data_IF_517547592777
#
_entry.id   IF_517547592777
#
_cell.length_a   1.000
_cell.length_b   1.000
_cell.length_c   1.000
_cell.angle_alpha   90.00
_cell.angle_beta   90.00
_cell.angle_gamma   90.00
#
_symmetry.space_group_name_H-M   'P 1'
#
loop_
_entity.id
_entity.type
_entity.pdbx_description
1 polymer ?
#
# COMPACT_ATOMS: atom_id res chain seq x y z
N UNK A 1 -15.35 -41.93 11.57
CA UNK A 1 -14.47 -40.66 11.24
C UNK A 1 -15.32 -40.89 9.52
N UNK A 2 -15.62 -39.18 8.96
CA UNK A 2 -15.95 -39.17 7.81
C UNK A 2 -14.53 -39.53 6.63
N UNK A 3 -14.47 -40.09 5.64
CA UNK A 3 -13.43 -40.48 5.06
C UNK A 3 -13.35 -39.01 4.15
N UNK A 4 -11.87 -38.30 4.16
CA UNK A 4 -11.68 -37.14 3.70
C UNK A 4 -11.73 -37.46 2.19
N UNK A 5 -13.27 -36.55 1.79
CA UNK A 5 -13.44 -36.30 0.03
C UNK A 5 -12.32 -35.76 -0.81
N UNK A 6 -11.16 -36.65 -1.70
CA UNK A 6 -10.04 -35.90 -1.98
C UNK A 6 -11.08 -35.21 -2.74
N UNK A 7 -10.16 -33.82 -3.54
CA UNK A 7 -10.65 -33.22 -5.00
C UNK A 7 -9.85 -33.23 -6.11
N UNK A 8 -8.97 -34.60 -5.83
CA UNK A 8 -8.27 -35.06 -7.24
C UNK A 8 -9.00 -36.36 -7.79
N UNK A 9 -9.02 -36.20 -8.78
CA UNK A 9 -10.06 -36.77 -9.75
C UNK A 9 -9.60 -38.49 -9.81
N UNK A 10 -9.81 -39.55 -9.00
CA UNK A 10 -9.14 -40.86 -9.20
C UNK A 10 -8.75 -41.36 -10.61
N UNK A 11 -10.23 -41.09 -11.42
CA UNK A 11 -9.87 -41.66 -13.16
C UNK A 11 -8.38 -40.76 -13.58
N UNK A 12 -8.50 -40.00 -13.22
CA UNK A 12 -6.46 -39.44 -13.80
C UNK A 12 -5.72 -40.47 -13.59
N UNK A 13 -5.33 -41.33 -12.49
CA UNK A 13 -4.84 -42.12 -12.21
C UNK A 13 -4.67 -43.17 -12.96
N UNK A 14 -5.95 -43.77 -12.86
CA UNK A 14 -6.17 -45.19 -13.85
C UNK A 14 -6.24 -45.10 -15.24
N UNK A 15 -6.47 -43.46 -15.93
CA UNK A 15 -6.02 -43.26 -17.36
C UNK A 15 -3.94 -43.15 -17.34
N UNK A 16 -3.29 -42.83 -16.65
CA UNK A 16 -1.97 -42.74 -16.58
C UNK A 16 -1.17 -44.18 -16.43
N UNK A 17 -2.53 -44.93 -15.21
CA UNK A 17 -1.92 -46.26 -15.55
C UNK A 17 -1.83 -46.92 -16.65
N UNK A 18 -2.81 -47.16 -17.24
CA UNK A 18 -3.54 -47.54 -18.60
C UNK A 18 -2.47 -47.11 -19.76
N UNK A 19 -1.75 -45.35 -20.12
CA UNK A 19 -0.70 -45.27 -20.87
C UNK A 19 0.59 -46.07 -20.60
N UNK A 20 0.69 -46.15 -18.94
CA UNK A 20 1.83 -47.75 -19.13
C UNK A 20 1.51 -48.85 -19.25
N UNK A 21 0.41 -49.29 -19.94
CA UNK A 21 -0.01 -50.48 -20.11
C UNK A 21 -0.52 -51.42 -18.78
N UNK A 22 -0.55 -50.81 -17.52
CA UNK A 22 -1.29 -51.17 -16.56
C UNK A 22 -3.35 -51.28 -16.89
N UNK A 23 -3.31 -52.78 -17.08
CA UNK A 23 -5.18 -52.47 -17.49
C UNK A 23 -6.14 -53.11 -15.71
N UNK A 24 -5.41 -52.90 -14.71
CA UNK A 24 -6.38 -53.26 -13.74
C UNK A 24 -5.38 -52.57 -12.66
N UNK A 25 -5.67 -51.32 -11.92
CA UNK A 25 -4.94 -51.30 -10.75
C UNK A 25 -5.95 -51.45 -9.55
N UNK A 26 -5.83 -51.51 -7.99
CA UNK A 26 -6.40 -52.22 -7.08
C UNK A 26 -6.75 -50.75 -6.23
N UNK A 27 -7.95 -51.18 -5.84
CA UNK A 27 -8.52 -49.75 -5.65
C UNK A 27 -7.76 -48.59 -4.83
N UNK A 28 -7.53 -49.81 -3.49
CA UNK A 28 -6.43 -49.58 -2.61
C UNK A 28 -5.56 -48.63 -3.50
N UNK A 29 -4.73 -49.04 -3.56
CA UNK A 29 -3.66 -48.25 -5.17
C UNK A 29 -4.15 -46.78 -5.27
N UNK A 30 -5.21 -47.17 -6.35
CA UNK A 30 -6.07 -45.83 -6.62
C UNK A 30 -5.79 -44.95 -5.93
N UNK A 31 -6.76 -44.97 -4.48
CA UNK A 31 -6.71 -44.32 -3.51
C UNK A 31 -5.42 -43.66 -2.35
N UNK A 32 -4.99 -44.80 -2.51
CA UNK A 32 -3.52 -43.83 -2.04
C UNK A 32 -2.83 -43.19 -3.08
N UNK A 33 -2.74 -43.64 -3.78
CA UNK A 33 -2.00 -42.55 -5.12
C UNK A 33 -2.56 -41.23 -5.24
N UNK A 34 -3.89 -41.15 -5.29
CA UNK A 34 -4.74 -39.70 -5.40
C UNK A 34 -4.68 -39.15 -4.13
N UNK A 35 -4.31 -39.60 -3.08
CA UNK A 35 -3.65 -38.94 -1.57
C UNK A 35 -2.91 -38.39 -1.93
N UNK A 36 -1.67 -38.93 -1.87
CA UNK A 36 -0.47 -38.86 -2.24
C UNK A 36 0.01 -37.42 -3.59
N UNK A 37 -0.85 -37.52 -4.95
CA UNK A 37 -0.78 -36.69 -5.96
C UNK A 37 -1.07 -35.51 -5.42
N UNK A 38 -2.25 -35.21 -4.22
CA UNK A 38 -2.90 -34.11 -3.87
C UNK A 38 -2.33 -33.64 -3.00
N UNK A 39 -1.18 -34.11 -2.04
CA UNK A 39 -0.39 -33.34 -1.09
C UNK A 39 0.55 -33.78 -1.80
N UNK A 40 1.13 -33.58 -3.16
CA UNK A 40 2.01 -33.22 -3.67
C UNK A 40 2.07 -31.88 -4.41
N UNK A 41 0.94 -32.24 -4.92
CA UNK A 41 0.43 -30.91 -6.10
C UNK A 41 0.36 -29.54 -4.79
N UNK A 42 -0.32 -29.88 -3.80
CA UNK A 42 -0.81 -29.02 -2.40
C UNK A 42 0.61 -28.59 -1.85
N UNK A 43 1.92 -29.03 -1.68
CA UNK A 43 3.14 -28.74 -1.14
C UNK A 43 4.09 -28.08 -2.01
N UNK A 44 3.98 -28.34 -3.95
CA UNK A 44 4.42 -27.44 -4.56
C UNK A 44 3.86 -26.34 -4.59
N UNK A 45 2.10 -25.78 -4.57
CA UNK A 45 1.45 -24.69 -4.48
C UNK A 45 1.53 -23.41 -3.56
N UNK A 46 1.99 -24.22 -2.41
CA UNK A 46 2.76 -23.44 -0.92
C UNK A 46 3.93 -23.02 -1.17
N UNK A 47 4.82 -23.83 -1.50
CA UNK A 47 6.14 -23.28 -1.63
C UNK A 47 6.22 -22.34 -2.74
N UNK A 48 5.72 -21.99 -4.12
CA UNK A 48 5.06 -21.60 -5.41
C UNK A 48 4.38 -20.16 -4.37
N UNK A 49 3.39 -20.56 -3.42
CA UNK A 49 3.38 -19.08 -2.83
C UNK A 49 4.03 -18.35 -1.96
N UNK A 50 4.65 -18.78 -1.51
CA UNK A 50 6.07 -18.12 -0.96
C UNK A 50 7.13 -17.50 -1.45
N UNK A 51 7.22 -17.54 -2.57
CA UNK A 51 8.23 -16.86 -3.81
C UNK A 51 7.16 -15.98 -4.31
N UNK A 52 5.92 -16.19 -4.68
CA UNK A 52 5.07 -15.12 -4.85
C UNK A 52 4.97 -13.87 -4.34
N UNK A 53 4.78 -14.24 -3.07
CA UNK A 53 4.67 -13.30 -1.79
C UNK A 53 5.86 -12.38 -1.26
N UNK A 54 6.92 -13.30 -1.87
CA UNK A 54 8.28 -12.68 -1.34
C UNK A 54 8.67 -11.59 -2.63
N UNK A 55 8.19 -12.27 -3.64
CA UNK A 55 7.88 -11.25 -5.06
C UNK A 55 7.15 -9.84 -5.20
N UNK A 56 6.21 -9.50 -3.41
CA UNK A 56 5.00 -8.78 -3.39
C UNK A 56 4.54 -8.71 -4.65
N UNK A 57 3.76 -10.14 -5.24
CA UNK A 57 3.09 -10.04 -5.94
C UNK A 57 1.74 -11.04 -5.49
N UNK A 58 0.58 -10.80 -6.41
CA UNK A 58 -0.66 -11.40 -5.66
C UNK A 58 -1.32 -12.49 -6.61
N UNK A 59 -0.40 -12.62 -8.31
CA UNK A 59 -0.88 -13.54 -8.80
C UNK A 59 0.26 -14.50 -8.90
N UNK A 60 0.35 -16.13 -8.83
CA UNK A 60 0.77 -16.45 -8.81
C UNK A 60 1.50 -17.09 -10.53
N UNK A 61 2.31 -17.05 -10.78
CA UNK A 61 3.18 -17.06 -12.00
C UNK A 61 3.98 -18.24 -12.62
N UNK A 62 4.12 -18.87 -13.27
CA UNK A 62 4.47 -19.61 -13.71
C UNK A 62 6.12 -19.93 -13.59
N UNK A 63 6.99 -19.19 -13.27
CA UNK A 63 7.73 -18.81 -12.44
C UNK A 63 8.20 -18.91 -11.57
N UNK A 64 7.29 -19.30 -10.35
CA UNK A 64 6.96 -19.38 -9.07
C UNK A 64 7.06 -20.54 -8.78
N UNK A 65 6.10 -21.30 -10.01
CA UNK A 65 6.07 -23.03 -9.78
C UNK A 65 7.28 -23.50 -9.53
N UNK A 66 8.29 -23.32 -11.24
CA UNK A 66 9.53 -23.71 -11.63
C UNK A 66 10.92 -23.68 -10.53
N UNK A 67 10.57 -22.43 -9.61
CA UNK A 67 11.08 -22.41 -8.35
C UNK A 67 11.02 -22.88 -7.35
N UNK A 68 9.73 -23.42 -6.86
CA UNK A 68 9.31 -23.88 -6.10
C UNK A 68 9.57 -25.71 -6.50
N UNK A 69 9.22 -26.08 -7.96
CA UNK A 69 10.18 -27.45 -8.36
C UNK A 69 11.44 -27.40 -8.22
N UNK A 70 12.13 -26.39 -8.40
CA UNK A 70 13.64 -26.57 -7.81
C UNK A 70 13.99 -26.93 -5.74
N UNK A 71 13.19 -26.43 -5.92
CA UNK A 71 13.25 -26.54 -4.34
C UNK A 71 13.05 -27.66 -3.80
N UNK A 72 12.08 -28.22 -4.32
CA UNK A 72 11.73 -29.65 -3.85
C UNK A 72 12.70 -30.39 -4.95
N UNK A 73 13.75 -30.43 -5.11
CA UNK A 73 13.97 -30.98 -5.76
C UNK A 73 14.20 -32.00 -7.05
N UNK A 74 12.57 -31.40 -7.45
CA UNK A 74 11.77 -31.86 -8.31
C UNK A 74 12.49 -31.69 -9.71
N UNK A 75 12.35 -32.22 -10.98
CA UNK A 75 12.73 -32.09 -12.38
C UNK A 75 11.91 -30.89 -12.51
N UNK A 76 13.17 -30.27 -13.43
CA UNK A 76 12.38 -28.67 -13.92
C UNK A 76 11.47 -28.92 -15.65
N UNK A 77 10.33 -28.72 -15.01
CA UNK A 77 9.00 -28.80 -16.01
C UNK A 77 9.62 -27.28 -17.15
N UNK A 78 10.14 -27.59 -18.47
CA UNK A 78 10.52 -26.72 -19.77
C UNK A 78 9.05 -26.46 -20.52
N UNK A 79 8.85 -25.27 -21.16
CA UNK A 79 7.91 -25.07 -22.72
C UNK A 79 6.35 -24.22 -21.60
N UNK A 80 6.90 -23.68 -20.38
CA UNK A 80 5.60 -22.82 -19.85
C UNK A 80 5.92 -21.55 -19.86
N UNK A 81 6.70 -20.99 -20.62
CA UNK A 81 7.53 -19.48 -20.96
C UNK A 81 6.60 -18.99 -21.92
N UNK A 82 6.13 -19.51 -22.88
CA UNK A 82 5.14 -19.24 -23.72
C UNK A 82 4.11 -17.79 -23.63
N UNK A 83 4.23 -16.51 -24.22
CA UNK A 83 3.32 -15.28 -23.79
C UNK A 83 1.73 -16.00 -24.48
N UNK A 84 1.96 -17.04 -24.99
CA UNK A 84 0.55 -17.36 -25.87
C UNK A 84 -0.71 -18.59 -25.04
N UNK A 85 -1.64 -18.16 -24.71
CA UNK A 85 -2.53 -18.50 -23.66
C UNK A 85 -2.89 -20.14 -24.48
N UNK A 86 -3.03 -20.75 -23.54
CA UNK A 86 -3.24 -22.33 -23.94
C UNK A 86 -4.80 -22.47 -24.61
N UNK A 87 -4.92 -23.55 -25.03
CA UNK A 87 -6.37 -23.41 -25.65
C UNK A 87 -6.53 -25.13 -25.40
N UNK A 88 -7.66 -25.62 -24.64
CA UNK A 88 -8.04 -26.57 -24.54
C UNK A 88 -8.93 -27.12 -25.67
N UNK A 89 -8.59 -28.22 -26.08
CA UNK A 89 -9.82 -28.39 -27.60
C UNK A 89 -10.86 -29.47 -26.53
N UNK A 90 -12.16 -30.13 -26.32
CA UNK A 90 -12.91 -31.26 -26.13
C UNK A 90 -12.79 -32.10 -27.28
N UNK A 91 -12.51 -33.47 -27.24
CA UNK A 91 -12.75 -34.63 -27.96
C UNK A 91 -13.87 -35.78 -27.46
N UNK A 92 -14.89 -36.38 -27.66
CA UNK A 92 -15.73 -37.08 -27.00
C UNK A 92 -15.10 -38.04 -27.47
N UNK A 93 -14.57 -39.34 -26.70
CA UNK A 93 -14.02 -40.84 -26.98
C UNK A 93 -15.71 -41.68 -26.76
N UNK A 94 -16.43 -41.03 -26.84
CA UNK A 94 -18.03 -41.90 -26.48
C UNK A 94 -18.95 -41.10 -25.81
N UNK A 95 -19.83 -41.71 -25.69
CA UNK A 95 -20.79 -41.58 -24.90
C UNK A 95 -20.13 -40.92 -23.08
N UNK A 96 -20.59 -40.21 -22.38
CA UNK A 96 -20.15 -39.06 -21.26
C UNK A 96 -18.24 -39.17 -20.65
N UNK A 97 -17.50 -39.35 -21.10
CA UNK A 97 -15.94 -39.25 -21.14
C UNK A 97 -15.89 -37.88 -21.85
N UNK A 98 -15.65 -37.01 -21.49
CA UNK A 98 -15.17 -35.42 -22.43
C UNK A 98 -13.55 -35.66 -21.89
N UNK A 99 -13.10 -35.84 -23.43
CA UNK A 99 -11.41 -35.69 -22.56
C UNK A 99 -10.57 -34.79 -23.42
N UNK A 100 -10.11 -33.44 -22.85
CA UNK A 100 -9.39 -32.31 -23.01
C UNK A 100 -7.80 -32.90 -23.62
N UNK A 101 -7.47 -31.96 -24.67
CA UNK A 101 -6.40 -32.14 -25.26
C UNK A 101 -5.63 -30.49 -25.48
N UNK A 102 -4.38 -30.40 -25.26
CA UNK A 102 -3.83 -29.30 -25.84
C UNK A 102 -4.07 -29.39 -27.18
N UNK A 103 -4.01 -27.89 -27.71
CA UNK A 103 -4.12 -27.37 -29.22
C UNK A 103 -2.96 -27.09 -29.28
N UNK A 104 -1.60 -28.25 -30.50
CA UNK A 104 -0.70 -27.40 -30.46
C UNK A 104 -0.88 -27.27 -32.53
N UNK A 105 -0.63 -25.92 -32.27
CA UNK A 105 -1.00 -24.90 -33.52
C UNK A 105 0.64 -25.04 -34.16
N UNK A 106 0.92 -26.16 -35.77
CA UNK A 106 2.09 -25.92 -36.28
C UNK A 106 2.57 -24.67 -36.88
N UNK A 107 3.47 -23.76 -36.29
CA UNK A 107 4.18 -23.27 -37.37
C UNK A 107 5.28 -23.09 -38.34
N UNK A 108 5.36 -22.48 -39.46
CA UNK A 108 6.55 -22.12 -40.11
C UNK A 108 7.49 -21.97 -39.85
N UNK A 109 8.74 -22.46 -39.88
CA UNK A 109 10.06 -21.56 -39.54
C UNK A 109 10.30 -20.51 -40.26
N UNK A 110 9.78 -20.30 -41.89
CA UNK A 110 10.00 -18.94 -42.56
C UNK A 110 9.14 -18.13 -42.13
N UNK A 111 7.66 -18.38 -41.71
CA UNK A 111 7.04 -17.20 -40.54
C UNK A 111 7.25 -16.62 -39.34
N UNK A 112 8.21 -18.00 -38.64
CA UNK A 112 9.10 -17.58 -37.57
C UNK A 112 9.83 -16.49 -37.51
N UNK A 113 10.82 -17.13 -38.20
CA UNK A 113 11.96 -16.62 -38.87
C UNK A 113 12.06 -14.75 -39.05
N UNK A 114 10.80 -14.41 -40.23
CA UNK A 114 10.52 -13.41 -40.53
C UNK A 114 9.81 -12.59 -39.72
N UNK A 115 9.12 -13.11 -38.55
CA UNK A 115 8.13 -12.16 -37.51
C UNK A 115 9.29 -10.86 -36.60
N UNK A 116 8.46 -9.94 -36.67
CA UNK A 116 8.67 -8.86 -36.46
C UNK A 116 8.98 -8.98 -34.96
N UNK A 117 10.17 -8.42 -34.68
CA UNK A 117 10.88 -8.06 -32.83
C UNK A 117 9.62 -7.21 -31.55
N UNK A 118 9.60 -7.98 -30.89
CA UNK A 118 8.88 -7.32 -30.15
C UNK A 118 9.08 -6.03 -29.39
N UNK A 119 8.04 -5.25 -29.11
CA UNK A 119 8.52 -4.02 -28.75
C UNK A 119 9.16 -4.01 -27.33
N UNK A 120 9.98 -2.80 -26.83
CA UNK A 120 10.57 -2.88 -25.42
C UNK A 120 10.19 -1.90 -24.75
N UNK A 121 9.52 -2.12 -23.47
CA UNK A 121 9.00 -1.64 -22.58
C UNK A 121 10.37 0.23 -22.37
N UNK A 122 9.82 1.01 -21.95
CA UNK A 122 10.44 2.01 -21.41
C UNK A 122 11.26 1.25 -20.20
N UNK A 123 12.69 2.17 -19.97
CA UNK A 123 13.70 1.69 -18.31
C UNK A 123 12.56 2.36 -17.44
N UNK A 124 13.17 1.55 -16.44
CA UNK A 124 12.23 2.09 -14.49
C UNK A 124 12.91 3.33 -14.56
N UNK A 125 11.48 4.43 -14.30
CA UNK A 125 11.51 5.75 -14.19
C UNK A 125 10.59 5.69 -12.78
N UNK A 126 10.94 6.42 -11.67
CA UNK A 126 9.82 6.81 -10.65
C UNK A 126 9.40 8.23 -10.84
N UNK A 127 7.64 8.11 -10.16
CA UNK A 127 7.18 9.31 -9.61
C UNK A 127 6.78 9.89 -8.79
N UNK A 128 7.19 10.68 -7.55
CA UNK A 128 6.52 10.92 -6.65
C UNK A 128 5.56 12.30 -6.35
N UNK A 129 4.39 11.67 -5.73
CA UNK A 129 3.20 13.01 -5.62
C UNK A 129 2.87 13.03 -3.85
N UNK A 130 2.48 13.74 -3.70
CA UNK A 130 1.92 13.95 -2.46
C UNK A 130 0.62 12.97 -2.49
N UNK A 131 0.95 12.35 -1.75
CA UNK A 131 -0.73 11.07 -0.85
C UNK A 131 -1.14 11.71 0.21
N UNK A 132 -0.79 12.08 1.04
CA UNK A 132 -1.30 13.17 2.01
C UNK A 132 -0.67 14.14 2.58
N UNK A 133 -1.23 15.27 2.95
CA UNK A 133 -0.78 16.60 3.47
C UNK A 133 -1.39 16.53 4.81
N UNK A 134 -1.20 16.80 5.89
CA UNK A 134 -1.82 16.83 7.45
C UNK A 134 -2.71 15.92 7.43
N UNK A 135 -2.85 14.92 6.82
CA UNK A 135 -3.74 13.31 7.25
C UNK A 135 -4.98 13.81 6.40
N UNK A 136 -4.84 14.94 5.49
CA UNK A 136 -5.72 15.27 3.82
C UNK A 136 -5.08 14.62 2.84
N UNK A 137 -5.79 13.88 1.90
CA UNK A 137 -5.70 13.25 0.67
C UNK A 137 -5.62 14.94 -0.55
N UNK A 138 -4.79 15.18 -1.24
CA UNK A 138 -4.83 16.42 -1.69
C UNK A 138 -5.60 15.87 -3.41
N UNK A 139 -6.34 16.68 -3.74
CA UNK A 139 -7.20 16.50 -4.95
C UNK A 139 -6.66 16.52 -6.54
N UNK A 140 -5.37 15.50 -6.56
CA UNK A 140 -4.81 15.82 -7.72
C UNK A 140 -4.83 14.79 -8.26
N UNK A 141 -4.35 14.58 -10.10
CA UNK A 141 -4.93 13.81 -10.84
C UNK A 141 -4.43 11.81 -10.67
N UNK A 142 -3.92 12.52 -9.64
CA UNK A 142 -2.76 10.89 -9.10
C UNK A 142 -3.19 10.26 -8.09
N UNK A 143 -4.11 10.97 -7.28
CA UNK A 143 -5.11 10.77 -6.49
C UNK A 143 -6.49 10.12 -6.56
N UNK A 144 -6.69 8.42 -6.04
CA UNK A 144 -8.06 7.93 -5.86
C UNK A 144 -8.86 9.11 -5.92
N UNK A 145 -10.26 9.55 -6.52
CA UNK A 145 -11.25 10.05 -5.58
C UNK A 145 -11.80 9.35 -4.67
N UNK A 146 -12.61 10.35 -4.00
CA UNK A 146 -13.69 8.95 -2.36
C UNK A 146 -14.91 8.45 -3.50
N UNK A 147 -15.06 8.74 -4.29
CA UNK A 147 -16.29 7.58 -5.35
C UNK A 147 -15.29 6.51 -5.97
N UNK A 148 -14.03 6.55 -6.43
CA UNK A 148 -13.07 5.55 -7.21
C UNK A 148 -13.12 4.89 -5.84
N UNK A 149 -12.62 5.18 -4.76
CA UNK A 149 -12.23 4.17 -3.79
C UNK A 149 -13.20 3.19 -3.35
N UNK A 150 -14.71 3.51 -3.14
CA UNK A 150 -15.71 3.00 -2.84
C UNK A 150 -16.09 1.85 -3.68
N UNK A 151 -15.67 1.95 -5.20
CA UNK A 151 -16.68 1.19 -6.28
C UNK A 151 -14.93 0.44 -6.23
N UNK A 152 -13.74 0.14 -6.02
CA UNK A 152 -12.56 -0.82 -5.76
C UNK A 152 -12.60 -1.55 -4.88
N UNK A 153 -13.46 -1.41 -3.90
CA UNK A 153 -13.02 -2.41 -2.52
C UNK A 153 -13.67 -3.19 -2.72
N UNK A 154 -13.32 -4.41 -2.67
CA UNK A 154 -14.02 -5.88 -2.30
C UNK A 154 -13.57 -6.31 -1.47
N UNK A 155 -12.73 -5.45 -0.48
CA UNK A 155 -12.44 -5.97 0.95
C UNK A 155 -12.37 -4.77 1.81
N UNK A 156 -13.17 -5.02 3.45
CA UNK A 156 -13.66 -3.76 3.99
C UNK A 156 -11.82 -3.42 4.50
N UNK A 157 -11.85 -1.93 4.66
CA UNK A 157 -10.70 -1.67 5.77
C UNK A 157 -11.29 -1.12 7.12
N UNK A 158 -10.44 -1.54 7.90
CA UNK A 158 -11.16 -1.45 9.79
C UNK A 158 -11.42 -0.47 9.80
N UNK A 159 -12.30 0.07 10.99
CA UNK A 159 -13.16 1.38 11.42
C UNK A 159 -12.34 2.04 11.46
N UNK A 160 -12.36 3.69 10.82
CA UNK A 160 -10.94 4.57 10.52
C UNK A 160 -10.58 4.90 9.17
N UNK A 161 -10.87 4.17 8.16
CA UNK A 161 -10.36 4.22 7.01
C UNK A 161 -11.05 4.82 6.03
N UNK A 162 -12.30 5.36 6.34
CA UNK A 162 -13.46 5.90 5.22
C UNK A 162 -12.99 7.33 5.66
N UNK A 163 -12.46 7.68 4.40
CA UNK A 163 -12.36 9.46 4.70
C UNK A 163 -14.07 10.51 4.16
N UNK A 164 -15.23 9.47 4.45
CA UNK A 164 -16.46 9.70 3.85
C UNK A 164 -17.05 11.04 5.02
N UNK A 165 -16.53 11.09 6.44
CA UNK A 165 -16.76 12.02 7.31
C UNK A 165 -16.45 13.60 6.95
N UNK A 166 -15.44 13.63 6.33
CA UNK A 166 -14.82 14.95 5.85
C UNK A 166 -15.37 15.61 4.64
N UNK A 167 -15.97 14.16 3.63
CA UNK A 167 -16.62 14.83 2.13
C UNK A 167 -18.21 15.74 2.60
N UNK A 168 -18.84 14.82 3.82
CA UNK A 168 -20.03 15.69 3.80
C UNK A 168 -20.03 17.36 4.19
N UNK A 169 -19.34 17.97 4.40
CA UNK A 169 -19.09 19.44 4.80
C UNK A 169 -19.12 20.26 3.49
N UNK A 170 -19.41 19.78 1.92
CA UNK A 170 -19.56 20.49 0.98
C UNK A 170 -18.63 21.58 0.67
N UNK A 171 -17.41 21.67 0.60
CA UNK A 171 -16.62 22.59 -0.05
C UNK A 171 -15.61 22.01 -1.08
N UNK A 172 -15.88 22.35 -2.02
CA UNK A 172 -15.35 22.34 -3.78
C UNK A 172 -13.80 23.39 -4.36
N UNK A 173 -13.35 23.95 -2.96
CA UNK A 173 -12.61 24.62 -3.32
C UNK A 173 -11.96 24.53 -1.57
N UNK A 174 -10.72 23.34 -1.34
CA UNK A 174 -10.25 23.33 -0.62
C UNK A 174 -8.95 24.40 -0.62
N UNK A 175 -9.06 25.55 -0.74
CA UNK A 175 -8.53 26.86 -0.20
C UNK A 175 -8.36 26.02 1.45
N UNK A 176 -6.71 26.16 1.97
CA UNK A 176 -6.02 25.59 3.20
C UNK A 176 -7.24 26.78 4.67
N UNK A 177 -8.23 26.03 4.44
CA UNK A 177 -9.15 26.95 5.75
C UNK A 177 -9.09 26.11 6.70
N UNK A 178 -8.52 26.65 7.83
CA UNK A 178 -8.11 25.63 8.50
C UNK A 178 -9.35 25.65 10.34
N UNK A 179 -10.92 25.06 9.60
CA UNK A 179 -12.15 25.32 10.03
C UNK A 179 -12.14 23.87 10.53
N UNK A 180 -11.16 22.97 10.07
CA UNK A 180 -11.09 22.11 10.97
C UNK A 180 -10.23 22.32 12.17
N UNK A 181 -11.38 22.56 13.34
CA UNK A 181 -10.84 22.74 14.62
C UNK A 181 -9.55 21.48 14.96
N UNK A 182 -8.48 21.38 15.02
CA UNK A 182 -7.20 20.35 15.04
C UNK A 182 -7.86 19.82 16.19
N UNK A 183 -7.66 18.70 16.80
CA UNK A 183 -8.32 17.89 18.04
C UNK A 183 -7.20 18.47 19.30
N UNK A 184 -6.95 19.38 19.24
CA UNK A 184 -6.15 20.26 20.54
C UNK A 184 -6.61 19.22 21.90
N UNK A 185 -5.34 18.44 22.51
CA UNK A 185 -5.94 18.26 23.84
C UNK A 185 -6.42 19.42 24.65
N UNK A 186 -6.55 19.25 26.09
CA UNK A 186 -6.34 20.12 27.05
C UNK A 186 -5.04 20.49 27.12
N UNK A 187 -4.24 19.71 27.49
CA UNK A 187 -2.93 19.71 27.64
C UNK A 187 -1.93 20.45 26.79
N UNK A 188 -2.08 20.43 25.48
CA UNK A 188 -2.09 21.26 24.15
C UNK A 188 -2.00 22.21 24.19
N UNK A 189 -3.56 23.10 24.35
CA UNK A 189 -3.96 24.27 25.00
C UNK A 189 -3.69 24.87 25.99
N UNK A 190 -3.49 24.11 27.44
CA UNK A 190 -2.66 24.90 28.70
C UNK A 190 -1.58 25.15 28.28
N UNK A 191 -0.74 24.53 27.27
CA UNK A 191 1.08 24.77 26.87
C UNK A 191 0.99 25.90 26.25
N UNK A 192 0.13 25.91 24.92
CA UNK A 192 -0.05 27.39 24.17
C UNK A 192 -0.30 28.51 25.06
N UNK A 193 -1.43 28.68 25.72
CA UNK A 193 -1.55 29.31 26.53
C UNK A 193 -0.49 30.26 27.31
N UNK A 194 0.46 29.05 27.92
CA UNK A 194 1.21 29.32 29.00
C UNK A 194 2.56 29.86 28.67
N UNK A 195 2.96 29.71 26.89
CA UNK A 195 3.69 30.23 25.91
C UNK A 195 3.43 31.65 25.99
N UNK A 196 1.87 31.33 25.21
CA UNK A 196 1.17 32.85 25.21
C UNK A 196 1.91 34.17 26.28
N UNK A 197 1.17 33.54 27.43
CA UNK A 197 1.77 34.28 28.57
C UNK A 197 2.91 34.89 28.75
N UNK A 198 3.73 33.57 28.50
CA UNK A 198 5.00 34.01 28.99
C UNK A 198 6.02 34.81 27.94
N UNK A 199 5.58 34.46 26.21
CA UNK A 199 6.30 35.75 25.78
C UNK A 199 5.67 36.96 25.62
N UNK A 200 4.58 37.56 26.11
CA UNK A 200 3.71 38.56 25.72
C UNK A 200 4.04 39.25 27.49
N UNK A 201 4.62 39.11 27.95
CA UNK A 201 4.75 39.50 29.65
C UNK A 201 5.88 40.43 29.34
N UNK A 202 5.76 41.68 30.08
CA UNK A 202 6.90 42.94 29.40
C UNK A 202 7.43 43.34 30.89
N UNK A 203 7.77 42.36 31.65
CA UNK A 203 8.03 42.55 33.29
C UNK A 203 9.43 42.80 32.88
N UNK A 204 10.09 43.60 33.20
CA UNK A 204 12.14 43.37 33.23
C UNK A 204 12.37 42.43 34.13
N UNK A 205 11.49 41.78 35.20
CA UNK A 205 11.63 40.84 36.64
C UNK A 205 12.84 39.64 35.86
N UNK A 206 14.28 39.31 36.43
CA UNK A 206 14.92 37.98 35.92
C UNK A 206 14.35 36.76 35.91
N UNK A 207 13.36 37.08 36.52
CA UNK A 207 12.76 35.40 36.23
C UNK A 207 11.71 35.38 35.42
N UNK A 208 11.39 36.45 34.96
CA UNK A 208 10.06 36.05 33.95
C UNK A 208 10.97 36.33 32.32
N UNK A 209 12.10 36.91 32.26
CA UNK A 209 13.54 36.86 31.32
C UNK A 209 13.63 35.38 31.28
N UNK A 210 14.05 34.30 32.39
CA UNK A 210 14.30 33.58 32.10
C UNK A 210 12.98 32.20 31.70
N UNK A 211 11.63 32.46 32.48
CA UNK A 211 10.21 31.64 31.29
C UNK A 211 10.57 32.05 29.98
N UNK A 212 10.84 33.63 29.48
CA UNK A 212 10.91 33.84 28.10
C UNK A 212 11.48 32.98 27.03
N UNK A 213 12.85 32.80 27.84
CA UNK A 213 13.70 31.92 27.24
C UNK A 213 13.71 30.26 27.29
N UNK A 214 13.21 30.11 28.50
CA UNK A 214 12.44 28.51 28.52
C UNK A 214 11.52 28.14 27.62
N UNK A 215 10.46 29.01 27.63
CA UNK A 215 9.51 29.00 26.42
C UNK A 215 9.58 29.02 24.70
N UNK A 216 10.79 29.53 24.94
CA UNK A 216 11.65 29.87 23.50
C UNK A 216 12.15 28.08 23.29
N UNK A 217 13.13 28.14 24.36
CA UNK A 217 14.08 26.95 23.65
C UNK A 217 12.95 25.63 23.80
N UNK A 218 11.79 25.00 24.87
CA UNK A 218 10.61 24.45 24.49
C UNK A 218 9.80 24.19 22.96
N UNK A 219 9.36 25.26 22.63
CA UNK A 219 9.35 25.40 21.53
C UNK A 219 10.27 24.88 20.16
N UNK A 220 11.15 25.11 20.34
CA UNK A 220 12.38 24.60 19.66
C UNK A 220 13.02 23.19 19.47
N UNK A 221 12.65 22.40 20.91
CA UNK A 221 13.10 21.14 20.89
C UNK A 221 11.70 20.31 21.23
N UNK A 222 10.82 20.61 21.65
CA UNK A 222 9.67 19.54 21.26
C UNK A 222 8.94 18.87 20.12
N UNK A 223 8.49 17.65 19.78
CA UNK A 223 8.52 17.27 18.86
C UNK A 223 6.89 16.72 18.80
N UNK A 224 6.09 17.15 19.85
CA UNK A 224 4.96 17.17 19.85
C UNK A 224 3.75 18.56 19.62
N UNK A 225 4.75 19.25 18.96
CA UNK A 225 3.91 20.78 18.76
C UNK A 225 2.94 20.80 17.13
N UNK A 226 3.30 19.92 16.73
CA UNK A 226 2.75 19.73 15.31
C UNK A 226 1.12 20.11 14.71
N UNK A 227 0.29 19.67 16.20
CA UNK A 227 -0.79 20.32 15.71
C UNK A 227 -0.96 21.72 16.47
N UNK A 228 -0.23 22.41 17.01
CA UNK A 228 -0.46 23.63 17.47
C UNK A 228 0.34 24.82 16.24
N UNK A 229 1.27 24.38 15.33
CA UNK A 229 1.61 24.90 13.97
C UNK A 229 0.69 25.58 13.51
N UNK A 230 -0.34 25.81 13.28
CA UNK A 230 -1.32 26.36 12.13
C UNK A 230 -1.58 27.81 13.24
N UNK A 231 -2.01 27.41 14.80
CA UNK A 231 -2.32 28.12 15.80
C UNK A 231 -0.76 29.15 15.92
N UNK A 232 0.00 28.46 15.85
CA UNK A 232 1.20 29.48 16.32
C UNK A 232 1.86 30.73 15.12
N UNK A 233 0.78 29.79 13.74
CA UNK A 233 0.94 31.00 12.89
C UNK A 233 0.08 31.96 12.56
N UNK A 234 -1.04 31.92 12.86
CA UNK A 234 -2.13 32.48 13.33
C UNK A 234 -1.71 33.29 14.22
N UNK A 235 -1.53 32.89 15.48
CA UNK A 235 -1.11 34.10 16.68
C UNK A 235 0.43 34.95 16.00
N UNK A 236 0.90 34.23 15.51
CA UNK A 236 2.22 35.58 15.11
C UNK A 236 1.54 36.46 14.35
N UNK A 237 1.10 36.24 12.78
CA UNK A 237 -0.12 36.77 11.72
C UNK A 237 -0.68 38.03 12.78
N UNK A 238 -1.02 37.67 13.63
CA UNK A 238 -2.82 38.53 14.23
C UNK A 238 -1.81 39.51 15.38
N UNK A 239 -0.67 39.02 15.96
CA UNK A 239 0.03 40.10 16.79
C UNK A 239 0.87 41.54 16.06
N UNK A 240 1.70 40.52 14.52
CA UNK A 240 2.01 41.41 13.96
C UNK A 240 1.23 42.14 13.45
N UNK A 241 -0.01 42.09 13.01
CA UNK A 241 -0.84 42.85 12.22
C UNK A 241 -1.51 44.22 13.12
N UNK A 242 -1.67 43.52 14.36
CA UNK A 242 -2.46 44.37 15.19
C UNK A 242 -1.18 45.47 15.88
N UNK A 243 -0.54 45.15 16.15
CA UNK A 243 0.79 45.54 17.37
C UNK A 243 2.12 46.10 16.74
N UNK A 244 1.75 46.96 15.33
CA UNK A 244 2.85 47.16 14.68
C UNK A 244 3.59 48.31 15.39
N UNK A 245 3.21 48.93 16.63
CA UNK A 245 3.52 50.51 16.95
C UNK A 245 4.74 49.25 18.29
N UNK A 246 4.45 48.29 18.48
CA UNK A 246 4.63 47.76 19.91
C UNK A 246 6.43 47.37 19.40
N UNK A 247 7.44 47.67 19.66
CA UNK A 247 8.89 46.54 19.44
C UNK A 247 8.85 45.43 19.55
N UNK A 248 8.47 45.24 21.35
CA UNK A 248 8.88 44.63 22.09
C UNK A 248 7.93 42.99 21.50
N UNK A 249 6.57 43.12 21.29
CA UNK A 249 5.74 42.53 20.63
C UNK A 249 6.28 42.14 19.16
N UNK A 250 6.65 42.47 18.32
CA UNK A 250 7.37 42.41 16.76
C UNK A 250 8.71 41.40 16.93
N UNK A 251 9.35 41.69 18.22
CA UNK A 251 10.78 41.00 18.48
C UNK A 251 10.03 39.90 18.94
N UNK A 252 9.56 39.71 19.84
CA UNK A 252 9.18 38.38 20.49
C UNK A 252 8.47 37.34 19.39
N UNK A 253 7.59 37.67 18.22
CA UNK A 253 7.53 37.28 17.24
C UNK A 253 8.22 36.81 16.37
N UNK A 254 9.26 37.43 16.00
CA UNK A 254 9.99 37.08 15.30
C UNK A 254 11.16 35.69 16.20
N UNK A 255 11.35 35.94 17.07
CA UNK A 255 12.05 34.73 18.24
C UNK A 255 11.28 33.71 18.10
N UNK A 256 9.74 33.90 18.29
CA UNK A 256 8.93 32.69 17.96
C UNK A 256 9.23 32.10 16.95
N UNK A 257 8.80 32.91 15.63
CA UNK A 257 8.88 32.27 14.31
C UNK A 257 10.63 31.80 14.33
N UNK A 258 11.60 32.27 14.67
CA UNK A 258 13.01 31.48 14.22
C UNK A 258 12.87 30.43 15.34
N UNK A 259 12.49 30.02 16.43
CA UNK A 259 12.27 28.86 17.35
C UNK A 259 11.37 27.91 16.40
N UNK A 260 10.36 28.22 16.07
CA UNK A 260 9.51 27.35 15.37
C UNK A 260 10.70 26.64 14.21
N UNK A 261 11.26 27.86 12.97
CA UNK A 261 12.00 27.44 11.83
C UNK A 261 13.37 26.60 12.35
N UNK A 262 13.88 26.80 13.47
CA UNK A 262 14.92 26.03 14.30
C UNK A 262 14.30 24.46 14.55
N UNK A 263 13.05 24.04 14.99
CA UNK A 263 12.69 22.88 14.98
C UNK A 263 12.70 21.83 13.80
N UNK A 264 13.62 21.13 14.09
CA UNK A 264 13.68 19.81 13.01
C UNK A 264 12.41 18.89 12.87
N UNK A 265 11.82 18.48 13.71
CA UNK A 265 10.97 17.90 13.85
C UNK A 265 9.39 18.05 13.45
N UNK A 266 9.42 19.90 12.98
CA UNK A 266 7.98 19.97 12.66
C UNK A 266 8.19 20.21 11.12
N UNK A 267 7.36 19.61 10.55
CA UNK A 267 6.96 20.03 9.21
C UNK A 267 6.31 21.46 8.56
N UNK A 268 7.38 22.65 8.16
CA UNK A 268 7.02 24.01 8.60
C UNK A 268 6.71 24.18 7.37
N UNK A 269 6.98 23.43 6.30
CA UNK A 269 7.02 23.67 4.28
C UNK A 269 5.39 23.98 3.70
N UNK A 270 4.41 23.20 4.77
CA UNK A 270 2.66 23.84 4.25
C UNK A 270 2.67 25.26 4.63
N UNK A 271 3.34 25.44 5.55
CA UNK A 271 2.96 26.73 6.06
C UNK A 271 3.73 28.42 5.39
N UNK A 272 4.93 27.97 4.67
CA UNK A 272 5.99 28.62 4.24
C UNK A 272 5.26 29.85 3.39
N UNK A 273 3.70 29.47 2.76
CA UNK A 273 3.17 30.51 1.58
C UNK A 273 2.21 31.64 2.59
N UNK A 274 1.65 31.31 3.85
CA UNK A 274 0.86 31.76 4.56
C UNK A 274 2.14 32.82 5.42
#
# INVERSE_FOLDING_TARGET
MAEPKLVWNPDNVRDVAESVGISSLNEEAVRSLSQEVEYRVGQVIVEAMRFMHAGKRTVLGTQDISQALKVLDVEPLYGYESTRPLRFGEASLGPGQPLFYIEDEEVDFEKLINAPLPKVPRDMSFTAHWLAVEGVQPSIPQNPTTAEARATELVPKGPGANPSLAAMAGNDNVAFKPLVKHVVSKELILFFDKIRGAILDEDPDTEVLNLRKSALESVRQDPGLHQLVPYFVQFVAEKVTHSLHNTFVLQQMMELTSAMIANKSLFIEPYVAS
#
